data_IF_424404465509
#
_entry.id   IF_424404465509
#
_cell.length_a   1.000
_cell.length_b   1.000
_cell.length_c   1.000
_cell.angle_alpha   90.00
_cell.angle_beta   90.00
_cell.angle_gamma   90.00
#
_symmetry.space_group_name_H-M   'P 1'
#
loop_
_entity.id
_entity.type
_entity.pdbx_description
1 polymer ?
#
# COMPACT_ATOMS: atom_id res chain seq x y z
N UNK A 1 -61.00 6.70 9.66
CA UNK A 1 -59.88 6.98 8.88
C UNK A 1 -58.59 6.34 9.22
N UNK A 2 -58.03 6.05 7.89
CA UNK A 2 -57.06 4.73 8.13
C UNK A 2 -55.36 5.11 8.59
N UNK A 3 -54.43 4.29 8.64
CA UNK A 3 -53.24 4.13 8.53
C UNK A 3 -52.66 4.99 7.76
N UNK A 4 -51.05 5.41 7.40
CA UNK A 4 -50.02 5.36 6.61
C UNK A 4 -49.48 6.87 7.46
N UNK A 5 -48.11 6.98 7.40
CA UNK A 5 -46.76 5.97 7.31
C UNK A 5 -45.27 6.43 7.72
N UNK A 6 -44.98 6.01 8.35
CA UNK A 6 -43.28 6.27 8.45
C UNK A 6 -42.48 6.25 7.13
N UNK A 7 -41.45 7.69 7.50
CA UNK A 7 -40.24 6.94 6.24
C UNK A 7 -39.22 7.90 7.05
N UNK A 8 -38.75 7.21 7.93
CA UNK A 8 -37.30 7.90 8.34
C UNK A 8 -36.02 7.79 7.28
N UNK A 9 -35.23 8.91 7.20
CA UNK A 9 -34.66 8.80 5.73
C UNK A 9 -32.82 8.56 6.54
N UNK A 10 -32.73 7.71 7.45
CA UNK A 10 -31.15 7.47 7.82
C UNK A 10 -30.40 6.88 6.42
N UNK A 11 -29.55 8.08 6.24
CA UNK A 11 -28.66 7.56 5.11
C UNK A 11 -27.62 7.25 5.62
N UNK A 12 -27.61 5.96 6.05
CA UNK A 12 -26.61 4.76 6.19
C UNK A 12 -25.05 5.52 5.63
N UNK A 13 -24.00 6.26 6.08
CA UNK A 13 -22.85 5.97 5.66
C UNK A 13 -22.19 4.60 6.19
N UNK A 14 -22.00 4.54 5.07
CA UNK A 14 -21.25 2.79 5.24
C UNK A 14 -19.91 3.37 5.46
N UNK A 15 -19.42 3.27 6.54
CA UNK A 15 -17.67 3.72 7.15
C UNK A 15 -17.18 2.89 6.16
N UNK A 16 -16.61 3.50 5.10
CA UNK A 16 -15.68 2.89 3.97
C UNK A 16 -14.29 2.55 4.82
N UNK A 17 -14.01 1.28 4.82
CA UNK A 17 -12.70 0.62 6.04
C UNK A 17 -12.02 1.04 5.05
N UNK A 18 -11.05 1.65 6.47
CA UNK A 18 -9.44 2.35 6.20
C UNK A 18 -8.86 1.14 6.24
N UNK A 19 -7.81 0.40 5.19
CA UNK A 19 -7.65 -0.38 4.67
C UNK A 19 -7.69 -1.63 4.46
N UNK A 20 -6.81 -2.80 4.38
CA UNK A 20 -7.22 -4.29 3.94
C UNK A 20 -6.52 -5.22 4.75
N UNK A 21 -6.41 -6.29 5.28
CA UNK A 21 -5.59 -7.54 5.34
C UNK A 21 -4.39 -7.19 5.57
N UNK A 22 -3.94 -6.67 3.61
CA UNK A 22 -2.61 -6.28 4.04
C UNK A 22 -1.75 -5.19 4.53
N UNK A 23 -2.21 -4.15 4.17
CA UNK A 23 -1.91 -2.92 4.21
C UNK A 23 -3.18 -1.82 5.43
N UNK A 24 -2.42 -1.32 6.04
CA UNK A 24 -3.58 -0.03 6.51
C UNK A 24 -3.29 1.42 6.15
N UNK A 25 -4.62 1.83 5.29
CA UNK A 25 -4.09 2.91 4.79
C UNK A 25 -5.79 3.77 4.52
N UNK A 26 -5.17 4.80 3.96
CA UNK A 26 -6.85 6.16 4.08
C UNK A 26 -7.02 6.12 2.27
N UNK A 27 -6.30 5.71 1.46
CA UNK A 27 -6.90 5.77 0.31
C UNK A 27 -7.32 4.68 -0.52
N UNK A 28 -7.68 4.73 -1.89
CA UNK A 28 -7.93 3.62 -2.92
C UNK A 28 -6.72 3.78 -3.83
N UNK A 29 -5.97 2.94 -4.45
CA UNK A 29 -5.08 3.09 -5.60
C UNK A 29 -6.07 2.97 -7.16
N UNK A 30 -5.79 3.77 -7.62
CA UNK A 30 -5.87 4.03 -9.32
C UNK A 30 -5.22 3.18 -10.08
N UNK A 31 -5.84 1.83 -10.41
CA UNK A 31 -4.76 0.93 -11.53
C UNK A 31 -4.72 1.31 -12.38
N UNK A 32 -3.46 2.07 -12.91
CA UNK A 32 -3.22 2.55 -14.25
C UNK A 32 -3.20 1.11 -16.07
N UNK A 33 -3.68 0.18 -15.08
CA UNK A 33 -3.78 -0.79 -16.17
C UNK A 33 -5.05 -0.89 -16.84
N UNK A 34 -5.66 -0.40 -15.70
CA UNK A 34 -7.39 -1.13 -15.70
C UNK A 34 -8.58 0.36 -15.30
N UNK A 35 -7.98 1.33 -14.61
CA UNK A 35 -8.89 2.54 -14.46
C UNK A 35 -9.35 2.02 -13.04
N UNK A 36 -9.64 0.99 -12.68
CA UNK A 36 -10.40 0.68 -11.05
C UNK A 36 -8.83 1.29 -10.28
N UNK A 37 -10.36 0.99 -8.60
CA UNK A 37 -10.16 1.68 -8.04
C UNK A 37 -10.00 0.20 -6.85
N UNK A 38 -8.74 0.07 -6.17
CA UNK A 38 -8.43 -1.03 -5.12
C UNK A 38 -7.68 -0.47 -4.15
N UNK A 39 -8.14 -1.00 -2.66
CA UNK A 39 -7.44 -0.84 -1.62
C UNK A 39 -5.40 -0.60 -2.02
N UNK A 40 -5.07 -2.30 -2.10
CA UNK A 40 -3.85 -1.97 -2.71
C UNK A 40 -3.67 -2.98 -3.25
N UNK A 41 -2.34 -3.19 -4.40
CA UNK A 41 -1.94 -4.27 -5.54
C UNK A 41 -2.09 -5.53 -5.20
N UNK A 42 -2.07 -6.03 -3.79
CA UNK A 42 -2.57 -7.15 -3.49
C UNK A 42 -4.55 -8.13 -3.49
N UNK A 43 -4.85 -6.62 -3.47
CA UNK A 43 -5.83 -6.68 -3.37
C UNK A 43 -6.57 -6.65 -4.96
N UNK A 44 -5.89 -5.87 -5.64
CA UNK A 44 -6.41 -5.69 -7.16
C UNK A 44 -5.79 -7.13 -8.20
N UNK A 45 -4.65 -7.81 -8.19
CA UNK A 45 -4.13 -9.00 -8.31
C UNK A 45 -4.66 -10.05 -7.77
N UNK A 46 -5.61 -10.06 -6.70
CA UNK A 46 -6.55 -11.35 -6.05
C UNK A 46 -8.28 -11.01 -7.00
N UNK A 47 -8.58 -9.92 -7.84
CA UNK A 47 -9.36 -9.67 -8.11
C UNK A 47 -9.07 -9.40 -9.72
N UNK A 48 -8.33 -9.29 -10.35
CA UNK A 48 -8.31 -9.45 -11.74
C UNK A 48 -7.26 -10.48 -11.92
N UNK A 49 -6.98 -10.60 -13.54
CA UNK A 49 -6.71 -11.62 -14.35
C UNK A 49 -5.35 -10.81 -14.67
N UNK A 50 -4.87 -10.12 -13.73
CA UNK A 50 -3.61 -9.29 -14.24
C UNK A 50 -3.07 -8.81 -13.17
N UNK A 51 -1.59 -8.48 -13.33
CA UNK A 51 -0.90 -7.53 -11.87
C UNK A 51 -0.83 -5.94 -12.14
N UNK A 52 -1.37 -5.77 -11.26
CA UNK A 52 -0.55 -4.06 -10.68
C UNK A 52 0.59 -3.56 -10.35
N UNK A 53 1.46 -3.36 -11.93
CA UNK A 53 2.54 -2.43 -11.65
C UNK A 53 2.49 -1.22 -10.68
N UNK A 54 2.59 -1.52 -9.58
CA UNK A 54 2.99 -0.36 -8.54
C UNK A 54 4.11 0.86 -8.45
N UNK A 55 5.00 0.62 -9.62
CA UNK A 55 5.37 2.02 -10.03
C UNK A 55 4.49 2.94 -10.53
N UNK A 56 4.03 2.51 -11.58
CA UNK A 56 2.77 3.12 -12.71
C UNK A 56 2.09 3.47 -11.73
N UNK A 57 1.34 3.70 -10.90
CA UNK A 57 0.44 4.00 -9.86
C UNK A 57 0.97 5.58 -9.51
N UNK A 58 -0.23 6.58 -10.14
CA UNK A 58 -0.19 7.95 -10.27
C UNK A 58 -1.35 8.95 -9.56
N UNK A 59 -2.49 8.01 -8.60
CA UNK A 59 -3.33 8.58 -8.50
C UNK A 59 -3.85 7.87 -7.54
N UNK A 60 -4.51 8.38 -6.86
CA UNK A 60 -5.11 7.59 -5.61
C UNK A 60 -6.74 8.48 -4.90
N UNK A 61 -7.41 7.56 -4.76
CA UNK A 61 -8.66 8.30 -4.14
C UNK A 61 -8.99 8.56 -2.34
N UNK A 62 -9.08 9.03 -2.02
CA UNK A 62 -9.64 9.53 -0.52
C UNK A 62 -10.34 8.67 0.18
N UNK A 63 -10.55 7.64 1.32
CA UNK A 63 -11.78 6.78 1.68
C UNK A 63 -12.68 7.86 2.13
N UNK A 64 -12.30 9.47 2.64
CA UNK A 64 -12.87 10.00 3.48
C UNK A 64 -13.82 10.70 3.00
N UNK A 65 -13.21 11.74 1.53
CA UNK A 65 -14.09 12.67 1.03
C UNK A 65 -13.81 12.17 -0.51
N UNK A 66 -13.69 11.07 -0.68
CA UNK A 66 -13.59 10.59 -2.23
C UNK A 66 -13.20 11.32 -4.11
N UNK A 67 -12.07 12.35 -3.02
CA UNK A 67 -11.43 13.15 -4.28
C UNK A 67 -10.39 12.32 -4.44
N UNK A 68 -10.31 12.07 -5.69
CA UNK A 68 -8.93 11.75 -6.57
C UNK A 68 -7.97 13.35 -7.08
N UNK A 69 -6.29 12.31 -6.19
CA UNK A 69 -5.76 12.88 -6.22
C UNK A 69 -4.27 12.40 -6.63
N UNK A 70 -3.01 13.49 -6.68
CA UNK A 70 -1.96 12.49 -6.94
C UNK A 70 -1.41 11.89 -5.86
N UNK A 71 -0.96 10.50 -5.94
CA UNK A 71 -0.54 10.32 -5.01
C UNK A 71 0.70 10.49 -3.99
N UNK A 72 0.17 10.98 -3.08
CA UNK A 72 0.50 11.64 -1.87
C UNK A 72 0.01 11.31 -0.40
N UNK A 73 1.00 11.56 0.36
CA UNK A 73 1.09 10.84 1.70
C UNK A 73 -0.65 11.49 2.27
N UNK A 74 -1.07 12.23 2.41
CA UNK A 74 -2.27 13.11 2.50
C UNK A 74 -3.21 13.77 1.58
N UNK A 75 -4.04 13.60 2.23
CA UNK A 75 -5.74 14.43 1.03
C UNK A 75 -5.71 15.59 1.05
N UNK A 76 -5.37 16.16 -0.42
CA UNK A 76 -5.12 17.56 -0.06
C UNK A 76 -6.65 18.60 0.38
N UNK A 77 -8.13 17.75 0.15
CA UNK A 77 -8.77 18.40 0.78
C UNK A 77 -9.47 18.62 1.68
N UNK A 78 -9.32 16.65 2.98
CA UNK A 78 -9.80 16.77 3.99
C UNK A 78 -8.42 16.59 5.27
N UNK A 79 -7.37 16.81 4.75
CA UNK A 79 -6.25 16.44 5.27
C UNK A 79 -6.10 14.95 6.01
N UNK A 80 -6.94 14.29 5.34
CA UNK A 80 -6.56 12.97 6.33
C UNK A 80 -5.30 11.79 5.63
N UNK A 81 -4.66 11.30 6.48
CA UNK A 81 -3.49 10.82 6.55
C UNK A 81 -3.38 9.34 5.73
N UNK A 82 -3.02 9.07 4.67
CA UNK A 82 -3.27 7.81 4.20
C UNK A 82 -2.56 6.64 4.51
N UNK A 83 -1.48 7.05 5.20
CA UNK A 83 -0.72 6.53 6.14
C UNK A 83 0.47 6.58 7.08
N UNK A 84 0.77 6.23 8.18
CA UNK A 84 2.27 6.71 9.01
C UNK A 84 3.28 6.69 7.72
N UNK A 85 3.58 5.57 7.04
CA UNK A 85 4.40 5.77 5.93
C UNK A 85 3.85 5.69 4.58
N UNK A 86 4.76 6.19 4.04
CA UNK A 86 4.17 6.86 3.13
C UNK A 86 5.74 6.52 1.91
N UNK A 87 5.59 5.22 0.84
CA UNK A 87 6.87 5.54 -0.11
C UNK A 87 6.30 6.12 -1.17
N UNK A 88 7.15 7.42 -1.99
CA UNK A 88 6.80 7.66 -3.42
C UNK A 88 7.24 6.85 -4.37
N UNK A 89 8.15 5.98 -4.17
CA UNK A 89 8.85 5.19 -5.30
C UNK A 89 7.66 3.63 -5.41
N UNK A 90 7.14 3.43 -4.58
CA UNK A 90 6.28 2.12 -4.22
C UNK A 90 4.83 2.07 -4.19
N UNK A 91 4.99 3.42 -4.23
CA UNK A 91 3.67 3.83 -3.99
C UNK A 91 2.52 3.00 -2.64
N UNK A 92 3.60 2.90 -1.55
CA UNK A 92 2.94 2.20 -0.82
C UNK A 92 2.69 3.05 0.49
N UNK A 93 1.50 2.44 1.34
CA UNK A 93 0.81 3.24 1.94
C UNK A 93 0.41 2.61 3.49
N UNK A 94 0.69 2.49 3.93
CA UNK A 94 0.34 2.07 6.00
C UNK A 94 0.81 2.33 7.10
N UNK A 95 0.71 1.95 7.98
CA UNK A 95 0.78 1.75 9.48
C UNK A 95 2.47 1.62 9.86
N UNK A 96 2.87 2.57 10.46
CA UNK A 96 4.24 2.03 10.76
C UNK A 96 4.62 0.79 11.51
N UNK A 97 5.45 -0.32 10.92
CA UNK A 97 6.02 -1.14 11.08
C UNK A 97 7.55 -1.28 10.94
N UNK A 98 7.86 0.17 11.06
CA UNK A 98 9.13 -0.06 10.63
C UNK A 98 10.35 -0.17 9.59
N UNK A 99 9.07 -0.47 8.23
CA UNK A 99 9.40 -0.22 7.27
C UNK A 99 10.29 0.15 6.40
N UNK A 100 11.01 -0.12 5.79
CA UNK A 100 11.99 0.72 5.04
C UNK A 100 12.17 0.87 3.37
N UNK A 101 11.73 1.62 2.56
CA UNK A 101 12.66 1.38 0.93
C UNK A 101 13.81 1.09 1.18
N UNK A 102 14.25 -0.21 0.12
CA UNK A 102 15.64 -0.70 -0.17
C UNK A 102 16.00 0.13 -1.56
N UNK A 103 16.93 1.37 -2.11
CA UNK A 103 17.02 1.77 -3.30
C UNK A 103 17.67 0.33 -3.71
N UNK A 104 18.71 -0.65 -3.09
CA UNK A 104 18.99 -1.60 -4.56
C UNK A 104 18.24 -2.92 -4.62
N UNK A 105 17.24 -2.86 -3.51
CA UNK A 105 16.14 -3.90 -4.45
C UNK A 105 14.74 -3.11 -5.07
N UNK A 106 14.81 -1.49 -4.96
CA UNK A 106 14.11 -0.51 -5.97
C UNK A 106 12.22 -1.14 -4.75
N UNK A 107 12.27 -1.77 -3.56
CA UNK A 107 11.42 -1.77 -2.95
C UNK A 107 11.00 -1.72 -1.56
N UNK A 108 9.90 -1.56 -0.75
CA UNK A 108 9.60 -1.75 0.58
C UNK A 108 9.78 -2.89 1.14
N UNK A 109 10.72 -3.17 2.14
CA UNK A 109 10.94 -4.17 3.35
C UNK A 109 10.54 -3.89 4.47
N UNK A 110 10.00 -5.42 5.15
CA UNK A 110 10.00 -4.55 7.24
C UNK A 110 10.55 -4.93 7.64
N UNK A 111 11.08 -3.51 8.61
CA UNK A 111 12.57 -3.05 9.28
C UNK A 111 12.58 -3.27 10.64
N UNK A 112 13.07 -2.71 11.28
CA UNK A 112 13.42 -1.36 11.56
C UNK A 112 15.28 -1.36 10.56
N UNK A 113 15.55 -0.62 9.88
CA UNK A 113 16.59 -0.14 8.72
C UNK A 113 17.61 -0.63 9.42
N UNK A 114 18.02 -0.70 11.01
CA UNK A 114 19.20 -0.52 11.67
C UNK A 114 19.55 -2.42 11.19
N UNK A 115 18.58 -3.03 11.80
CA UNK A 115 18.15 -4.28 11.25
C UNK A 115 18.95 -5.35 10.30
N UNK A 116 18.48 -4.79 9.65
CA UNK A 116 19.00 -5.22 8.00
C UNK A 116 20.25 -4.94 7.60
N UNK A 117 20.81 -5.30 6.14
CA UNK A 117 21.72 -5.11 5.54
C UNK A 117 21.34 -5.37 4.36
N UNK A 118 21.60 -4.60 3.07
CA UNK A 118 21.61 -5.03 1.96
C UNK A 118 22.87 -6.15 1.58
N UNK A 119 23.18 -7.01 0.75
CA UNK A 119 24.44 -7.87 0.17
C UNK A 119 24.52 -7.50 -0.88
N UNK A 120 25.50 -6.54 -1.27
CA UNK A 120 25.60 -6.51 -3.18
C UNK A 120 25.69 -7.40 -3.91
N UNK A 121 26.69 -8.64 -3.52
CA UNK A 121 26.78 -10.06 -3.64
C UNK A 121 25.83 -10.90 -4.19
N UNK A 122 24.85 -10.87 -2.99
CA UNK A 122 23.88 -11.72 -3.31
C UNK A 122 22.29 -10.74 -4.10
N UNK A 123 22.22 -9.21 -4.01
CA UNK A 123 21.15 -8.68 -4.40
C UNK A 123 20.44 -8.68 -3.51
N UNK A 124 20.64 -9.30 -2.12
CA UNK A 124 19.14 -9.60 -1.10
C UNK A 124 19.60 -8.61 0.06
N UNK A 125 18.31 -8.59 0.96
CA UNK A 125 18.24 -7.63 1.70
C UNK A 125 18.16 -8.62 3.51
N UNK A 126 19.13 -8.87 3.86
CA UNK A 126 19.58 -9.91 5.00
C UNK A 126 19.48 -9.27 6.21
N UNK A 127 19.65 -9.84 7.50
CA UNK A 127 19.37 -9.72 8.81
C UNK A 127 21.40 -9.25 9.41
N UNK A 128 21.14 -8.31 9.95
CA UNK A 128 22.46 -7.66 10.48
C UNK A 128 23.34 -8.98 11.06
N UNK A 129 23.10 -9.78 11.62
CA UNK A 129 23.28 -11.15 12.05
C UNK A 129 24.08 -12.16 11.21
N UNK A 130 23.67 -12.22 10.29
CA UNK A 130 24.42 -12.33 8.70
C UNK A 130 25.33 -11.75 7.99
N UNK A 131 25.93 -10.58 8.69
CA UNK A 131 26.62 -9.85 7.72
C UNK A 131 28.42 -10.52 7.87
N UNK A 132 29.06 -10.86 7.75
CA UNK A 132 30.02 -11.79 7.10
C UNK A 132 29.91 -13.14 7.45
N UNK A 133 28.71 -13.63 7.53
CA UNK A 133 28.55 -15.14 7.61
C UNK A 133 27.87 -16.13 7.20
N UNK A 134 26.76 -15.23 6.35
CA UNK A 134 26.25 -15.96 5.50
C UNK A 134 26.73 -16.04 3.95
N UNK A 135 26.27 -17.50 3.53
CA UNK A 135 26.83 -18.17 2.32
C UNK A 135 26.45 -17.41 0.90
N UNK A 136 27.64 -16.99 0.23
CA UNK A 136 27.02 -16.08 -0.66
C UNK A 136 25.86 -16.79 -1.69
N UNK A 137 24.86 -16.70 -2.03
CA UNK A 137 24.14 -17.43 -2.88
C UNK A 137 24.94 -17.10 -4.37
N UNK A 138 25.52 -18.66 -4.88
CA UNK A 138 26.17 -18.45 -6.22
C UNK A 138 25.51 -18.91 -7.36
N UNK A 139 24.05 -19.15 -6.85
CA UNK A 139 23.08 -19.24 -7.68
C UNK A 139 21.72 -18.14 -7.95
N UNK A 140 22.10 -17.77 -8.78
CA UNK A 140 20.86 -16.66 -8.53
C UNK A 140 19.76 -16.95 -8.82
N UNK A 141 18.62 -17.18 -7.48
CA UNK A 141 17.41 -17.13 -7.27
C UNK A 141 16.42 -16.29 -7.74
N UNK A 142 16.17 -16.49 -9.36
CA UNK A 142 15.18 -15.97 -10.06
C UNK A 142 14.23 -17.33 -9.69
N UNK A 143 13.37 -16.75 -8.58
CA UNK A 143 11.87 -17.51 -8.52
C UNK A 143 10.89 -16.58 -8.57
#
# INVERSE_FOLDING_TARGET
>A
MAFSALEDGARGQAQRRRGCEHYDRGCLLKAPCCDKLYTCRLCHDNNEDHQLDRFKVKEVQCINCEKIQHAQQTCEECSTLFGEYYCSVCHLFDKDKKQYHCENCGICRIGPKEDFFHCLKCNLCLAMNLQGKHKVCTSVCMI
#
